data_IF_243179469293
#
_entry.id   IF_243179469293
#
_cell.length_a   1.000
_cell.length_b   1.000
_cell.length_c   1.000
_cell.angle_alpha   90.00
_cell.angle_beta   90.00
_cell.angle_gamma   90.00
#
_symmetry.space_group_name_H-M   'P 1'
#
loop_
_entity.id
_entity.type
_entity.pdbx_description
1 polymer ?
#
# COMPACT_ATOMS: atom_id res chain seq x y z
N UNK A 1 24.62 -6.66 -14.87
CA UNK A 1 24.36 -5.59 -14.26
C UNK A 1 22.94 -4.42 -14.34
N UNK A 2 22.01 -5.76 -14.11
CA UNK A 2 21.08 -5.53 -14.89
C UNK A 2 19.87 -5.61 -13.43
N UNK A 3 19.99 -6.71 -12.77
CA UNK A 3 18.80 -7.04 -11.66
C UNK A 3 18.89 -6.32 -10.16
N UNK A 4 19.58 -5.09 -9.78
CA UNK A 4 19.69 -4.57 -9.11
C UNK A 4 18.98 -3.19 -9.44
N UNK A 5 18.76 -2.66 -10.75
CA UNK A 5 17.72 -2.07 -10.74
C UNK A 5 16.71 -1.87 -11.27
N UNK A 6 16.24 -3.49 -11.58
CA UNK A 6 15.08 -3.96 -11.63
C UNK A 6 14.06 -4.03 -10.01
N UNK A 7 15.00 -4.05 -8.71
CA UNK A 7 14.78 -4.63 -7.95
C UNK A 7 14.36 -3.35 -7.48
N UNK A 8 14.99 -2.24 -7.88
CA UNK A 8 14.71 -0.88 -7.05
C UNK A 8 13.32 -0.41 -7.86
N UNK A 9 12.94 -1.20 -9.18
CA UNK A 9 11.54 -0.52 -9.77
C UNK A 9 10.42 -1.10 -9.31
N UNK A 10 11.19 -2.76 -8.92
CA UNK A 10 9.74 -3.48 -8.36
C UNK A 10 9.79 -3.04 -6.66
N UNK A 11 10.24 -2.78 -5.89
CA UNK A 11 10.40 -1.76 -4.63
C UNK A 11 9.34 -0.81 -4.83
N UNK A 12 9.54 0.43 -5.56
CA UNK A 12 8.85 1.71 -5.77
C UNK A 12 7.96 1.03 -6.29
N UNK A 13 7.19 0.43 -7.37
CA UNK A 13 6.33 -0.44 -7.62
C UNK A 13 5.16 -0.34 -6.78
N UNK A 14 5.45 -1.40 -6.08
CA UNK A 14 4.95 -1.79 -4.84
C UNK A 14 4.73 -0.91 -4.24
N UNK A 15 5.47 -0.14 -3.31
CA UNK A 15 5.58 0.86 -2.42
C UNK A 15 4.67 2.10 -2.87
N UNK A 16 4.72 2.59 -4.37
CA UNK A 16 3.23 3.22 -5.33
C UNK A 16 1.87 2.95 -4.83
N UNK A 17 1.82 1.46 -4.91
CA UNK A 17 0.64 1.04 -5.53
C UNK A 17 0.00 1.13 -3.93
N UNK A 18 0.83 0.62 -2.62
CA UNK A 18 0.39 0.53 -1.43
C UNK A 18 0.31 1.85 -1.07
N UNK A 19 0.73 2.88 -1.60
CA UNK A 19 0.48 4.61 -1.34
C UNK A 19 -1.28 4.45 -1.93
N UNK A 20 -1.30 4.48 -3.27
CA UNK A 20 -2.25 4.69 -3.65
C UNK A 20 -3.77 4.04 -2.85
N UNK A 21 -3.56 2.87 -2.50
CA UNK A 21 -4.38 2.00 -1.70
C UNK A 21 -5.16 2.72 -0.56
N UNK A 22 -3.92 2.95 0.16
CA UNK A 22 -3.79 4.07 1.31
C UNK A 22 -4.60 5.34 1.16
N UNK A 23 -4.51 5.68 -0.28
CA UNK A 23 -4.81 7.69 -0.18
C UNK A 23 -6.44 7.32 -0.66
N UNK A 24 -6.96 5.95 -1.20
CA UNK A 24 -8.45 5.47 -1.69
C UNK A 24 -8.95 5.15 -0.28
N UNK A 25 -7.91 4.61 1.14
CA UNK A 25 -9.05 4.58 1.76
C UNK A 25 -8.64 5.26 2.86
N UNK A 26 -8.32 6.59 2.88
CA UNK A 26 -8.47 7.93 3.20
C UNK A 26 -9.48 8.40 2.61
N UNK A 27 -9.73 8.74 1.23
CA UNK A 27 -10.51 9.24 0.48
C UNK A 27 -12.26 8.67 0.57
N UNK A 28 -12.53 7.89 1.05
CA UNK A 28 -13.48 6.84 1.73
C UNK A 28 -13.89 7.49 3.43
N UNK A 29 -12.77 7.09 3.92
CA UNK A 29 -13.07 7.23 5.06
C UNK A 29 -13.36 9.04 5.19
N UNK A 30 -12.40 9.81 4.79
CA UNK A 30 -13.34 11.59 4.53
C UNK A 30 -14.64 11.22 3.69
N UNK A 31 -15.14 10.63 2.69
CA UNK A 31 -16.33 11.13 1.90
C UNK A 31 -17.52 10.51 2.97
N UNK A 32 -16.87 9.69 4.14
CA UNK A 32 -18.31 8.89 5.04
C UNK A 32 -17.76 9.51 6.75
N UNK A 33 -16.70 10.51 6.19
CA UNK A 33 -16.61 10.89 7.71
C UNK A 33 -17.40 11.47 8.74
N UNK A 34 -19.22 12.09 7.69
CA UNK A 34 -20.36 12.53 8.35
C UNK A 34 -21.71 11.31 8.40
N UNK A 35 -21.19 9.99 7.72
CA UNK A 35 -21.96 9.53 8.22
C UNK A 35 -22.24 8.89 9.72
N UNK A 36 -23.34 8.79 10.44
CA UNK A 36 -23.69 8.31 11.65
C UNK A 36 -23.35 6.95 11.54
N UNK A 37 -22.13 6.32 12.74
CA UNK A 37 -21.45 5.18 13.33
C UNK A 37 -20.71 4.92 12.34
N UNK A 38 -19.95 5.77 11.17
CA UNK A 38 -18.91 4.87 10.61
C UNK A 38 -17.61 5.12 10.90
N UNK A 39 -17.06 4.26 10.83
CA UNK A 39 -16.09 3.02 11.68
C UNK A 39 -15.06 3.72 10.40
N UNK A 40 -13.73 4.21 10.55
CA UNK A 40 -12.53 4.83 9.42
C UNK A 40 -11.85 2.97 9.29
N UNK A 41 -11.24 2.69 8.02
CA UNK A 41 -10.01 1.96 8.36
C UNK A 41 -9.00 2.45 7.84
N UNK A 42 -7.86 1.53 8.23
CA UNK A 42 -6.38 2.30 7.86
C UNK A 42 -6.03 0.94 7.43
N UNK A 43 -4.71 1.34 6.77
CA UNK A 43 -4.15 0.06 6.75
C UNK A 43 -2.47 0.15 6.91
N UNK A 44 -1.96 -0.62 7.75
CA UNK A 44 -0.49 -0.40 8.21
C UNK A 44 0.94 -0.79 7.12
N UNK A 45 0.92 0.66 6.37
CA UNK A 45 1.67 0.18 5.36
C UNK A 45 3.23 -0.25 5.35
N UNK A 46 3.91 0.47 6.88
CA UNK A 46 4.99 -0.55 6.80
C UNK A 46 4.95 -1.88 6.78
N UNK A 47 4.23 -2.81 7.43
CA UNK A 47 3.65 -3.98 7.45
C UNK A 47 3.26 -4.74 5.86
N UNK A 48 2.25 -4.00 5.16
CA UNK A 48 1.81 -4.54 4.28
C UNK A 48 2.85 -4.15 3.20
N UNK A 49 3.98 -2.81 3.33
CA UNK A 49 5.12 -3.21 2.21
C UNK A 49 6.02 -4.29 2.59
N UNK A 50 6.43 -4.90 3.55
CA UNK A 50 6.67 -5.69 3.98
C UNK A 50 6.60 -6.92 3.48
N UNK A 51 5.48 -7.19 4.12
CA UNK A 51 4.37 -8.35 3.73
C UNK A 51 4.25 -8.56 1.41
N UNK A 52 4.38 -7.22 1.22
CA UNK A 52 4.42 -7.85 -0.22
C UNK A 52 6.24 -7.65 -0.92
N UNK A 53 7.14 -7.05 -0.08
CA UNK A 53 8.48 -7.50 -0.72
C UNK A 53 9.00 -8.61 -0.40
N UNK A 54 8.54 -9.22 0.90
CA UNK A 54 8.75 -10.72 1.42
C UNK A 54 8.35 -11.71 0.50
N UNK A 55 6.59 -11.88 -0.12
CA UNK A 55 5.95 -12.48 -0.83
C UNK A 55 6.80 -12.31 -2.56
N UNK A 56 7.47 -11.40 -3.05
CA UNK A 56 7.65 -11.08 -4.29
C UNK A 56 9.17 -12.06 -4.32
N UNK A 57 9.74 -13.28 -3.65
CA UNK A 57 11.32 -14.08 -3.86
C UNK A 57 10.48 -15.20 -3.53
N UNK A 58 8.88 -15.80 -3.87
CA UNK A 58 8.83 -16.93 -3.68
C UNK A 58 8.12 -17.25 -4.99
N UNK A 59 8.82 -17.29 -6.06
CA UNK A 59 8.63 -17.67 -7.83
C UNK A 59 9.51 -17.83 -8.64
#
# INVERSE_FOLDING_TARGET
MGGRIDEMFQFHQVALNLRAARQELIASNIANADTPNYKAKDIDFSSALKGALGGTNAT
#
